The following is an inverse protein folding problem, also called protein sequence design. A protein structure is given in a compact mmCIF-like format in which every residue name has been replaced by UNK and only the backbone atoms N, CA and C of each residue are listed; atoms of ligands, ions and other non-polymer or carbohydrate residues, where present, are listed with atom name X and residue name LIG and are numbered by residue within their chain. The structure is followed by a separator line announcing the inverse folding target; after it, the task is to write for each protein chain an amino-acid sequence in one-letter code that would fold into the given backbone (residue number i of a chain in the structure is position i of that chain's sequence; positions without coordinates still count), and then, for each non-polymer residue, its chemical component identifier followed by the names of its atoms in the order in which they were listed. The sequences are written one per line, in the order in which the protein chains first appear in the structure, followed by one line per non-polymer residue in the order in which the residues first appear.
data_IF_997523635511
#
_entry.id   IF_997523635511
#
_cell.length_a   1.000
_cell.length_b   1.000
_cell.length_c   1.000
_cell.angle_alpha   90.00
_cell.angle_beta   90.00
_cell.angle_gamma   90.00
#
_symmetry.space_group_name_H-M   'P 1'
#
loop_
_entity.id
_entity.type
_entity.pdbx_description
1 polymer ?
#
# COMPACT_ATOMS: atom_id res chain seq x y z
N UNK A 1 -29.96 33.01 2.09
CA UNK A 1 -28.68 33.49 2.32
C UNK A 1 -27.78 34.40 1.50
N UNK A 2 -27.56 35.68 1.93
CA UNK A 2 -27.35 36.46 0.63
C UNK A 2 -26.45 36.04 -0.50
N UNK A 3 -25.70 36.42 -1.28
CA UNK A 3 -24.73 36.78 -2.16
C UNK A 3 -23.72 37.20 -1.74
N UNK A 4 -22.64 36.87 -1.27
CA UNK A 4 -21.83 37.60 -0.76
C UNK A 4 -21.16 38.41 -2.28
N UNK A 5 -20.92 39.64 -1.91
CA UNK A 5 -20.22 40.77 -2.83
C UNK A 5 -18.80 39.91 -3.17
N UNK A 6 -18.59 40.53 -4.68
CA UNK A 6 -17.65 40.35 -5.07
C UNK A 6 -16.10 40.76 -4.49
N UNK A 7 -15.99 41.61 -3.68
CA UNK A 7 -14.99 42.16 -2.99
C UNK A 7 -14.63 41.33 -1.90
N UNK A 8 -15.70 40.35 -0.68
CA UNK A 8 -15.67 39.84 -0.11
C UNK A 8 -14.84 38.25 -0.67
N UNK A 9 -15.68 37.82 -1.58
CA UNK A 9 -15.19 36.38 -2.05
C UNK A 9 -13.55 36.63 -2.72
N UNK A 10 -13.24 37.57 -3.31
CA UNK A 10 -11.31 38.14 -3.79
C UNK A 10 -10.79 38.59 -2.00
N UNK A 11 -11.49 38.78 -1.30
CA UNK A 11 -10.69 39.25 -0.06
C UNK A 11 -10.90 38.25 0.90
N UNK A 12 -11.90 37.43 0.75
CA UNK A 12 -11.95 36.45 1.97
C UNK A 12 -10.30 35.36 2.04
N UNK A 13 -9.76 35.22 1.14
CA UNK A 13 -8.68 34.05 1.00
C UNK A 13 -7.65 35.16 1.74
N UNK A 14 -7.56 36.46 1.85
CA UNK A 14 -6.06 36.97 2.54
C UNK A 14 -6.56 37.23 4.02
N UNK A 15 -8.05 37.45 4.40
CA UNK A 15 -8.85 37.22 5.82
C UNK A 15 -8.84 36.05 6.34
N UNK A 16 -8.73 34.97 5.65
CA UNK A 16 -8.75 33.42 5.93
C UNK A 16 -7.13 33.00 6.49
N UNK A 17 -5.74 33.85 5.41
CA UNK A 17 -4.72 33.39 5.97
C UNK A 17 -4.04 34.36 7.43
N UNK A 18 -4.93 35.82 7.46
CA UNK A 18 -4.70 36.37 8.39
C UNK A 18 -5.12 35.62 9.42
N UNK A 19 -6.19 35.34 9.43
CA UNK A 19 -7.08 34.41 10.64
C UNK A 19 -6.17 33.14 10.86
N UNK A 20 -5.77 32.96 10.44
CA UNK A 20 -4.83 31.20 10.06
C UNK A 20 -3.53 31.51 11.18
N UNK A 21 -2.94 32.84 10.75
CA UNK A 21 -1.64 33.28 10.99
C UNK A 21 -2.23 33.79 13.15
N UNK A 22 -3.29 34.39 12.66
CA UNK A 22 -3.01 34.69 14.42
C UNK A 22 -3.69 33.93 15.13
N UNK A 23 -4.10 32.53 14.77
CA UNK A 23 -4.48 31.38 16.08
C UNK A 23 -3.51 30.78 16.40
N UNK A 24 -1.95 30.51 15.81
CA UNK A 24 -1.32 30.04 16.14
C UNK A 24 -0.30 31.09 16.50
N UNK A 25 -0.47 32.38 17.18
CA UNK A 25 -0.08 33.59 17.48
C UNK A 25 -0.18 34.11 19.28
N UNK A 26 0.94 33.07 19.99
CA UNK A 26 0.96 33.05 20.99
C UNK A 26 0.80 34.95 21.71
N UNK A 27 -0.05 35.47 22.30
CA UNK A 27 -0.10 36.37 23.08
C UNK A 27 1.24 36.85 23.42
N UNK A 28 2.08 36.14 24.39
CA UNK A 28 2.77 36.63 25.36
C UNK A 28 3.59 35.33 25.44
N UNK A 29 4.93 35.01 25.70
CA UNK A 29 6.10 34.23 25.48
C UNK A 29 6.77 34.35 27.29
N UNK A 30 6.53 33.85 27.86
CA UNK A 30 7.11 34.47 29.32
C UNK A 30 7.87 32.96 29.42
N UNK A 31 9.37 33.31 29.66
CA UNK A 31 10.82 32.28 30.16
C UNK A 31 10.71 31.83 31.20
N UNK A 32 9.78 30.39 31.93
CA UNK A 32 10.15 30.22 33.00
C UNK A 32 11.45 29.60 33.09
N UNK A 33 12.50 30.10 34.27
CA UNK A 33 13.78 29.12 34.43
C UNK A 33 13.38 27.69 34.79
N UNK A 34 12.66 27.53 35.98
CA UNK A 34 12.59 26.41 36.34
C UNK A 34 12.31 24.97 35.40
N UNK A 35 11.05 25.44 34.69
CA UNK A 35 10.39 24.61 33.57
C UNK A 35 12.05 24.48 32.27
N UNK A 36 12.51 25.38 31.73
CA UNK A 36 13.58 25.39 31.33
C UNK A 36 14.84 24.31 31.75
N UNK A 37 15.01 24.22 33.87
CA UNK A 37 15.80 23.38 34.31
C UNK A 37 15.20 21.87 34.24
N UNK A 38 13.75 21.85 34.09
CA UNK A 38 13.00 20.29 33.71
C UNK A 38 13.57 20.10 32.71
N UNK A 39 13.22 20.99 31.72
CA UNK A 39 13.48 20.64 29.94
C UNK A 39 14.73 20.32 29.49
N UNK A 40 15.71 20.78 30.71
CA UNK A 40 17.42 20.46 30.07
C UNK A 40 17.83 18.68 30.99
N UNK A 41 17.28 18.77 32.23
CA UNK A 41 17.68 17.57 32.64
C UNK A 41 16.75 16.52 32.73
N UNK A 42 15.36 16.90 32.21
CA UNK A 42 14.10 15.73 32.03
C UNK A 42 14.04 14.92 30.93
N UNK A 43 15.45 14.50 29.79
CA UNK A 43 15.42 14.04 28.99
C UNK A 43 14.53 12.93 28.77
N UNK A 44 15.00 11.75 29.80
CA UNK A 44 14.04 10.82 30.01
C UNK A 44 12.68 10.86 30.24
N UNK A 45 12.34 12.12 31.04
CA UNK A 45 10.71 12.44 31.06
C UNK A 45 9.95 12.55 29.73
N UNK A 46 10.71 13.88 28.99
CA UNK A 46 10.37 13.39 27.54
C UNK A 46 10.53 12.71 26.72
N UNK A 47 11.22 11.30 26.46
CA UNK A 47 11.27 10.61 25.79
C UNK A 47 10.46 9.66 25.97
N UNK A 48 10.08 9.43 27.31
CA UNK A 48 8.54 8.51 27.57
C UNK A 48 7.37 9.28 27.38
N UNK A 49 7.04 10.34 27.36
CA UNK A 49 5.88 11.56 26.55
C UNK A 49 5.90 11.48 25.70
N UNK A 50 7.07 11.49 24.82
CA UNK A 50 6.58 11.58 23.40
C UNK A 50 6.29 9.80 22.62
N UNK A 51 6.84 8.85 23.63
CA UNK A 51 6.15 7.18 23.31
C UNK A 51 4.59 7.31 23.48
N UNK A 52 4.60 7.92 24.78
CA UNK A 52 3.13 8.03 25.02
C UNK A 52 1.97 8.54 24.14
N UNK A 53 2.41 10.16 24.12
CA UNK A 53 2.15 10.71 22.94
C UNK A 53 1.83 10.00 21.21
N UNK A 54 3.11 9.42 20.87
CA UNK A 54 2.25 9.01 19.66
C UNK A 54 1.63 7.60 19.91
N UNK A 55 1.84 7.08 20.77
CA UNK A 55 0.68 6.15 21.38
C UNK A 55 -0.57 5.97 21.80
N UNK A 56 -0.98 7.43 22.25
CA UNK A 56 -2.34 8.09 22.40
C UNK A 56 -3.11 8.38 20.69
N UNK A 57 -1.55 9.16 20.50
CA UNK A 57 -2.30 9.58 18.56
C UNK A 57 -2.46 8.54 17.80
N UNK A 58 -1.70 7.42 17.93
CA UNK A 58 -2.10 5.87 17.20
C UNK A 58 -3.53 5.77 17.65
N UNK A 59 -3.91 5.27 18.84
CA UNK A 59 -4.84 5.37 19.51
C UNK A 59 -6.14 5.95 19.11
N UNK A 60 -6.17 7.35 19.05
CA UNK A 60 -7.35 8.20 18.52
C UNK A 60 -7.37 7.91 17.29
N UNK A 61 -6.52 7.77 16.14
CA UNK A 61 -6.68 7.17 15.25
C UNK A 61 -7.49 5.84 14.72
N UNK A 62 -7.13 4.88 15.35
CA UNK A 62 -8.09 4.12 15.62
C UNK A 62 -8.83 3.86 15.86
N UNK A 63 -9.89 4.45 17.39
CA UNK A 63 -10.75 4.88 17.58
C UNK A 63 -11.65 5.93 16.20
N UNK A 64 -11.33 6.87 15.45
CA UNK A 64 -11.70 7.47 14.49
C UNK A 64 -11.76 6.44 13.82
N UNK A 65 -11.21 5.69 13.22
CA UNK A 65 -11.56 4.71 12.04
C UNK A 65 -12.67 3.63 12.75
N UNK A 66 -12.43 3.13 14.00
CA UNK A 66 -13.94 1.92 14.15
C UNK A 66 -14.97 3.24 14.38
N UNK A 67 -15.11 4.17 14.67
CA UNK A 67 -16.36 4.74 14.57
C UNK A 67 -16.85 4.98 12.86
N UNK A 68 -16.12 5.77 12.24
CA UNK A 68 -16.37 5.86 10.72
C UNK A 68 -16.69 4.64 10.01
N UNK A 69 -16.23 3.72 10.50
CA UNK A 69 -16.70 2.04 9.97
C UNK A 69 -18.24 1.84 10.64
N UNK A 70 -18.23 1.87 11.44
CA UNK A 70 -19.40 1.90 12.44
C UNK A 70 -20.57 2.39 11.67
N UNK A 71 -20.21 4.11 11.79
CA UNK A 71 -21.03 4.86 10.95
C UNK A 71 -21.11 4.50 9.66
N UNK A 72 -20.48 3.79 8.60
CA UNK A 72 -20.77 3.23 7.26
C UNK A 72 -21.93 2.27 7.36
N UNK A 73 -21.67 1.43 8.03
CA UNK A 73 -22.12 0.14 8.66
C UNK A 73 -23.85 0.20 8.56
N UNK A 74 -24.09 1.65 9.49
CA UNK A 74 -25.28 1.84 9.98
C UNK A 74 -25.77 2.64 8.69
N UNK A 75 -25.17 3.44 7.91
CA UNK A 75 -25.42 4.36 6.96
C UNK A 75 -25.99 3.16 5.74
N UNK A 76 -25.20 1.94 5.54
CA UNK A 76 -25.61 1.19 4.53
C UNK A 76 -26.98 -0.11 4.78
N UNK A 77 -26.77 0.11 6.23
CA UNK A 77 -27.99 -0.98 7.03
C UNK A 77 -29.11 0.25 6.66
N UNK A 78 -29.20 1.20 6.27
CA UNK A 78 -30.45 2.44 6.34
C UNK A 78 -30.77 2.11 5.06
N UNK A 79 -29.88 2.53 4.34
CA UNK A 79 -30.11 2.35 2.92
C UNK A 79 -30.60 1.14 2.08
N UNK A 80 -30.12 0.19 2.19
CA UNK A 80 -30.57 -1.12 2.57
C UNK A 80 -32.06 -1.43 2.95
N UNK A 81 -32.29 -1.22 4.04
CA UNK A 81 -33.43 -0.94 4.32
C UNK A 81 -34.66 0.05 3.57
N UNK A 82 -34.29 1.31 3.62
CA UNK A 82 -35.16 2.46 2.82
C UNK A 82 -35.28 1.21 1.01
N UNK A 83 -34.21 1.12 0.25
CA UNK A 83 -34.04 0.25 -0.88
C UNK A 83 -35.37 -0.93 -0.76
N UNK A 84 -35.30 -1.18 0.58
CA UNK A 84 -36.84 -3.05 0.46
C UNK A 84 -37.95 -2.18 0.88
N UNK A 85 -37.95 -1.37 1.75
CA UNK A 85 -39.10 -0.54 1.68
C UNK A 85 -39.54 0.01 0.29
N UNK A 86 -38.88 0.91 -0.66
CA UNK A 86 -39.52 1.41 -1.74
C UNK A 86 -39.51 -0.13 -2.88
N UNK A 87 -38.97 -1.02 -2.96
CA UNK A 87 -39.57 -2.20 -3.32
C UNK A 87 -40.84 -2.91 -3.21
N UNK A 88 -41.01 -2.87 -2.00
CA UNK A 88 -42.17 -3.22 -1.52
C UNK A 88 -43.42 -2.19 -1.89
N UNK A 89 -43.32 -0.87 -1.59
CA UNK A 89 -44.29 0.34 -1.58
C UNK A 89 -44.25 -0.22 -3.61
N UNK A 90 -43.42 -0.02 -4.62
CA UNK A 90 -43.47 -0.47 -5.56
C UNK A 90 -44.24 -1.65 -6.10
N UNK A 91 -44.27 -2.46 -5.06
CA UNK A 91 -44.60 -3.75 -5.82
C UNK A 91 -46.14 -3.53 -4.89
N UNK A 92 -46.40 -2.72 -4.47
CA UNK A 92 -48.04 -2.42 -3.79
C UNK A 92 -48.31 -1.97 -4.37
N UNK A 93 -48.20 -1.11 -5.06
CA UNK A 93 -48.68 -0.20 -5.79
C UNK A 93 -48.68 -1.25 -7.63
N UNK A 94 -47.73 -1.70 -7.71
CA UNK A 94 -47.89 -2.77 -9.19
C UNK A 94 -49.29 -3.80 -8.94
N UNK A 95 -49.74 -4.66 -7.93
CA UNK A 95 -50.37 -5.32 -7.29
C UNK A 95 -51.68 -4.64 -7.34
N UNK A 96 -51.66 -3.83 -6.39
CA UNK A 96 -53.40 -2.60 -6.38
C UNK A 96 -53.08 -2.22 -8.13
N UNK A 97 -52.38 -2.07 -8.77
CA UNK A 97 -52.85 -1.22 -10.24
C UNK A 97 -53.32 -2.75 -10.99
N UNK A 98 -52.97 -3.95 -10.75
CA UNK A 98 -53.42 -5.16 -11.53
C UNK A 98 -54.56 -6.05 -10.58
N UNK A 99 -54.76 -5.16 -9.20
CA UNK A 99 -56.00 -5.90 -9.02
C UNK A 99 -57.39 -5.23 -8.61
N UNK A 100 -57.61 -4.37 -9.91
CA UNK A 100 -58.46 -3.92 -9.66
C UNK A 100 -58.63 -2.11 -10.92
N UNK A 101 -59.65 -2.30 -12.01
CA UNK A 101 -59.84 -1.24 -12.63
C UNK A 101 -61.18 -0.38 -12.17
N UNK A 102 -62.03 -0.66 -11.30
CA UNK A 102 -62.85 -0.30 -10.31
C UNK A 102 -63.32 0.21 -9.26
N UNK A 103 -61.86 0.55 -8.26
CA UNK A 103 -62.83 1.22 -7.18
C UNK A 103 -61.82 2.85 -6.69
N UNK A 104 -62.55 3.66 -6.97
CA UNK A 104 -62.23 4.78 -6.58
C UNK A 104 -62.34 4.97 -4.72
N UNK A 105 -61.83 5.98 -4.41
CA UNK A 105 -61.87 6.91 -3.16
C UNK A 105 -61.00 5.91 -1.82
N UNK A 106 -60.25 6.30 -0.99
CA UNK A 106 -60.08 7.57 -0.15
C UNK A 106 -58.68 7.99 0.07
N UNK A 107 -58.30 9.35 0.02
CA UNK A 107 -57.18 9.60 0.81
C UNK A 107 -57.40 9.57 2.58
N UNK A 108 -56.26 8.84 3.33
CA UNK A 108 -56.28 9.34 4.38
C UNK A 108 -54.64 9.47 5.32
N UNK A 109 -54.20 11.03 5.16
CA UNK A 109 -53.30 11.32 6.12
C UNK A 109 -53.41 10.99 7.48
N UNK A 110 -52.63 10.22 7.87
CA UNK A 110 -52.46 10.74 9.27
C UNK A 110 -50.67 10.66 9.48
N UNK A 111 -50.38 12.06 10.03
CA UNK A 111 -48.86 12.51 10.91
C UNK A 111 -49.41 11.75 11.86
N UNK A 112 -48.85 10.83 12.57
CA UNK A 112 -48.36 11.10 13.56
C UNK A 112 -46.50 10.86 14.25
N UNK A 113 -45.78 11.99 14.58
CA UNK A 113 -44.95 12.31 15.48
C UNK A 113 -45.04 11.27 16.80
N UNK A 114 -44.33 10.43 16.75
CA UNK A 114 -43.75 9.61 18.22
C UNK A 114 -42.44 9.47 18.17
N UNK A 115 -42.12 10.72 18.87
CA UNK A 115 -40.41 10.32 19.37
C UNK A 115 -40.68 9.60 20.48
N UNK A 116 -40.12 8.54 20.57
CA UNK A 116 -39.96 7.64 22.08
C UNK A 116 -38.06 7.08 21.97
N UNK A 117 -38.05 8.44 23.09
CA UNK A 117 -36.71 8.01 23.38
C UNK A 117 -36.44 7.82 24.60
N UNK A 118 -37.08 7.00 25.18
CA UNK A 118 -36.23 6.55 26.52
C UNK A 118 -35.82 5.08 26.88
N UNK A 119 -34.07 5.03 26.86
CA UNK A 119 -33.72 4.16 27.46
C UNK A 119 -34.01 2.77 27.37
N UNK A 120 -33.82 1.92 26.30
CA UNK A 120 -33.68 0.65 26.42
C UNK A 120 -32.60 -0.18 26.79
N UNK A 121 -31.96 0.17 28.38
CA UNK A 121 -31.26 -0.38 29.07
C UNK A 121 -30.99 -1.82 28.89
N UNK A 122 -30.02 -2.53 28.06
CA UNK A 122 -29.51 -3.60 27.54
C UNK A 122 -29.06 -4.74 28.85
N UNK A 123 -30.34 -5.41 29.22
CA UNK A 123 -29.75 -6.18 30.23
C UNK A 123 -29.26 -7.30 29.37
N UNK A 124 -27.65 -7.66 29.76
CA UNK A 124 -26.89 -8.90 29.14
C UNK A 124 -27.27 -9.96 29.08
N UNK A 125 -27.20 -10.66 28.62
CA UNK A 125 -27.57 -12.31 28.38
C UNK A 125 -26.99 -13.08 29.85
N UNK A 126 -28.41 -13.56 31.19
CA UNK A 126 -27.89 -14.22 31.92
C UNK A 126 -27.16 -15.30 32.00
N UNK A 127 -25.87 -15.62 32.05
CA UNK A 127 -25.01 -16.05 32.24
C UNK A 127 -25.45 -17.65 33.06
N UNK A 128 -25.81 -18.34 32.84
CA UNK A 128 -26.63 -19.80 33.25
C UNK A 128 -25.70 -21.12 33.22
N UNK A 129 -24.50 -20.82 34.44
CA UNK A 129 -23.35 -22.04 34.27
C UNK A 129 -24.29 -23.13 34.91
N UNK A 130 -24.39 -24.34 34.66
CA UNK A 130 -24.39 -25.57 34.96
C UNK A 130 -25.88 -26.48 34.52
N UNK A 131 -25.39 -27.32 33.53
CA UNK A 131 -25.70 -29.01 33.53
C UNK A 131 -25.14 -29.27 32.68
N UNK A 132 -24.17 -30.75 32.79
CA UNK A 132 -24.32 -31.83 32.22
C UNK A 132 -25.23 -32.52 31.25
N UNK A 133 -24.56 -33.57 30.71
CA UNK A 133 -25.43 -34.75 30.66
C UNK A 133 -27.26 -34.80 30.07
N UNK A 134 -27.31 -34.82 28.46
CA UNK A 134 -27.72 -36.03 27.83
C UNK A 134 -27.12 -36.22 26.46
N UNK A 135 -27.08 -37.49 25.94
CA UNK A 135 -27.20 -37.92 24.54
C UNK A 135 -28.03 -38.24 24.58
N UNK A 136 -28.26 -37.43 22.82
CA UNK A 136 -29.48 -38.59 22.01
C UNK A 136 -28.37 -38.64 20.45
N UNK A 137 -28.62 -40.11 20.20
CA UNK A 137 -27.96 -40.20 19.02
C UNK A 137 -28.49 -40.19 17.41
N UNK A 138 -28.10 -39.70 16.50
CA UNK A 138 -28.86 -39.80 15.31
C UNK A 138 -27.82 -39.96 14.04
N UNK A 139 -28.47 -41.09 13.06
CA UNK A 139 -27.51 -42.19 12.55
C UNK A 139 -27.18 -41.73 11.51
N UNK A 140 -25.86 -42.42 11.22
CA UNK A 140 -25.34 -42.90 9.95
C UNK A 140 -25.40 -42.07 8.48
N UNK A 141 -24.59 -41.34 8.02
CA UNK A 141 -23.59 -41.36 7.01
C UNK A 141 -22.19 -40.98 7.15
N UNK A 142 -21.31 -41.73 7.15
CA UNK A 142 -20.14 -42.19 6.40
C UNK A 142 -19.03 -40.78 6.37
N UNK A 143 -18.33 -40.56 7.05
CA UNK A 143 -17.39 -40.31 7.01
C UNK A 143 -16.33 -40.81 8.17
N UNK A 144 -15.55 -41.66 7.38
CA UNK A 144 -14.50 -41.97 8.70
C UNK A 144 -13.23 -40.97 8.84
N UNK A 145 -13.88 -40.24 9.86
CA UNK A 145 -12.73 -39.57 10.89
C UNK A 145 -11.13 -39.80 10.51
N UNK A 146 -10.49 -39.16 9.65
CA UNK A 146 -9.46 -39.08 10.01
C UNK A 146 -8.80 -38.56 10.95
N UNK A 147 -8.70 -39.70 11.68
CA UNK A 147 -7.58 -39.50 13.16
C UNK A 147 -6.40 -39.89 12.43
N UNK A 148 -5.90 -38.98 12.30
CA UNK A 148 -4.04 -39.04 11.58
C UNK A 148 -3.71 -40.03 12.51
N UNK A 149 -4.07 -41.32 11.58
CA UNK A 149 -3.55 -42.67 12.43
C UNK A 149 -1.42 -42.03 12.98
N UNK A 150 -1.34 -42.09 14.12
CA UNK A 150 0.08 -41.40 14.75
C UNK A 150 0.81 -43.00 13.93
N UNK A 151 2.27 -42.53 13.59
CA UNK A 151 3.35 -43.06 13.01
C UNK A 151 3.19 -44.17 12.87
N UNK A 152 2.65 -45.18 11.90
CA UNK A 152 2.78 -46.40 12.04
C UNK A 152 3.97 -46.83 11.69
N UNK A 153 4.42 -47.70 12.43
CA UNK A 153 5.95 -47.88 12.78
C UNK A 153 6.03 -48.76 12.04
N UNK A 154 6.73 -48.75 10.34
CA UNK A 154 6.95 -49.67 9.38
C UNK A 154 7.83 -50.49 9.85
N UNK A 155 7.70 -51.84 10.24
CA UNK A 155 8.58 -52.74 10.86
C UNK A 155 8.38 -53.59 9.45
N UNK A 156 10.24 -53.78 8.88
CA UNK A 156 10.49 -54.42 8.03
C UNK A 156 11.50 -55.42 8.79
N UNK A 157 10.91 -56.95 7.69
CA UNK A 157 11.35 -57.78 8.75
C UNK A 157 12.15 -58.49 7.29
N UNK A 158 13.63 -58.36 7.50
CA UNK A 158 14.77 -59.33 7.00
C UNK A 158 15.61 -60.35 7.27
N UNK A 159 14.96 -61.34 6.61
CA UNK A 159 15.25 -63.07 6.77
C UNK A 159 16.43 -63.03 5.47
N UNK A 160 17.66 -63.56 6.34
CA UNK A 160 19.06 -63.96 5.55
C UNK A 160 18.86 -65.14 5.91
N UNK A 161 19.12 -65.94 4.71
CA UNK A 161 18.99 -67.40 4.54
C UNK A 161 20.66 -67.52 4.17
N UNK A 162 21.35 -66.89 4.05
CA UNK A 162 22.64 -66.62 3.08
C UNK A 162 23.55 -67.53 3.82
N UNK A 163 23.99 -68.87 4.29
CA UNK A 163 25.23 -68.93 5.10
C UNK A 163 26.46 -68.08 5.02
N UNK A 164 27.13 -67.39 3.80
CA UNK A 164 28.15 -66.95 3.86
C UNK A 164 28.36 -64.91 4.65
N UNK A 165 26.82 -64.68 5.27
CA UNK A 165 26.72 -63.72 5.53
C UNK A 165 27.49 -63.64 7.07
N UNK A 166 27.69 -62.56 7.55
CA UNK A 166 28.70 -62.69 9.04
C UNK A 166 27.24 -62.53 10.05
N UNK A 167 26.05 -62.46 9.50
CA UNK A 167 25.09 -62.68 10.87
C UNK A 167 24.12 -63.51 10.13
N UNK A 168 23.43 -64.75 10.46
CA UNK A 168 22.55 -65.32 9.69
C UNK A 168 21.25 -65.13 10.86
N UNK A 169 20.14 -65.36 10.42
CA UNK A 169 18.83 -64.55 11.04
C UNK A 169 17.83 -63.90 10.82
N UNK A 170 16.85 -63.61 11.83
CA UNK A 170 15.76 -62.62 11.76
C UNK A 170 16.65 -61.18 12.31
N UNK A 171 16.66 -60.47 11.20
CA UNK A 171 16.85 -58.96 11.92
C UNK A 171 15.59 -57.83 11.65
N UNK A 172 15.46 -57.44 12.66
CA UNK A 172 14.17 -56.30 12.49
C UNK A 172 14.86 -55.11 13.23
N UNK A 173 14.41 -53.92 11.90
CA UNK A 173 14.81 -52.34 12.07
C UNK A 173 13.51 -51.89 12.13
N UNK A 174 13.07 -50.91 13.20
CA UNK A 174 12.35 -50.00 13.71
C UNK A 174 12.96 -48.39 12.67
N UNK A 175 11.93 -48.23 11.89
CA UNK A 175 12.60 -47.13 11.24
C UNK A 175 11.26 -46.00 11.85
N UNK A 176 12.02 -44.78 12.47
CA UNK A 176 11.14 -44.18 13.01
C UNK A 176 11.36 -42.52 12.13
N UNK A 177 10.25 -42.60 11.36
CA UNK A 177 9.83 -41.34 10.31
C UNK A 177 10.59 -40.36 11.08
N UNK A 178 11.55 -39.32 10.15
CA UNK A 178 11.99 -38.04 11.24
C UNK A 178 10.91 -37.29 10.67
N UNK A 179 9.78 -37.18 10.34
CA UNK A 179 9.26 -36.27 10.08
C UNK A 179 8.44 -35.68 11.41
N UNK A 180 8.89 -34.31 11.57
CA UNK A 180 8.28 -33.42 12.67
C UNK A 180 6.70 -33.39 12.39
N UNK A 181 6.35 -34.13 13.41
CA UNK A 181 4.73 -34.26 13.69
C UNK A 181 3.71 -32.40 13.62
N UNK A 182 4.82 -31.60 13.96
CA UNK A 182 4.42 -30.34 14.10
C UNK A 182 4.94 -29.74 12.89
N UNK A 183 5.02 -29.93 11.82
CA UNK A 183 5.18 -29.51 10.33
C UNK A 183 3.77 -28.67 10.09
N UNK A 184 3.69 -27.56 10.55
CA UNK A 184 2.62 -26.84 10.29
C UNK A 184 2.58 -26.19 8.39
N UNK A 185 1.85 -27.14 7.67
CA UNK A 185 1.44 -26.76 6.44
C UNK A 185 1.37 -25.22 6.07
N UNK A 186 2.27 -24.75 5.90
CA UNK A 186 2.35 -23.30 5.53
C UNK A 186 0.96 -22.72 4.49
N UNK A 187 0.77 -23.66 3.75
CA UNK A 187 -0.08 -23.81 2.72
C UNK A 187 -1.67 -23.48 3.17
N UNK A 188 -2.46 -24.29 4.53
CA UNK A 188 -3.40 -24.68 5.44
C UNK A 188 -3.55 -23.13 6.12
N UNK A 189 -2.55 -22.46 6.56
CA UNK A 189 -2.42 -21.49 7.54
C UNK A 189 -2.83 -20.09 6.73
N UNK A 190 -1.96 -20.07 5.46
CA UNK A 190 -2.13 -19.33 4.37
C UNK A 190 -3.83 -19.55 3.33
N UNK A 191 -4.73 -20.78 3.50
CA UNK A 191 -5.61 -21.14 3.34
C UNK A 191 -6.82 -20.46 4.55
N UNK A 192 -6.50 -20.49 5.68
CA UNK A 192 -7.26 -19.90 6.83
C UNK A 192 -7.02 -18.34 7.06
N UNK A 193 -6.36 -18.03 6.21
CA UNK A 193 -6.11 -16.13 6.44
C UNK A 193 -6.26 -15.42 5.35
N UNK A 194 -6.92 -16.61 4.26
CA UNK A 194 -6.89 -16.14 2.51
C UNK A 194 -5.85 -15.53 1.99
N UNK A 195 -5.15 -15.84 2.32
CA UNK A 195 -3.48 -15.66 1.30
C UNK A 195 -3.03 -16.20 0.54
N UNK A 196 -3.07 -15.81 -0.97
CA UNK A 196 -2.40 -16.48 -2.39
C UNK A 196 -0.81 -16.57 -2.08
N UNK A 197 -0.83 -17.71 -1.65
CA UNK A 197 0.60 -18.49 -1.73
C UNK A 197 1.53 -17.76 -2.68
N UNK A 198 0.80 -17.59 -4.48
CA UNK A 198 1.21 -17.46 -5.49
C UNK A 198 1.86 -15.81 -5.87
N UNK A 199 1.40 -15.24 -5.02
CA UNK A 199 1.65 -13.78 -5.11
C UNK A 199 2.54 -13.61 -4.19
N UNK A 200 3.12 -14.36 -3.15
CA UNK A 200 3.80 -14.20 -2.74
C UNK A 200 5.49 -13.57 -3.04
N UNK A 201 5.94 -14.13 -4.16
CA UNK A 201 6.63 -13.46 -3.97
C UNK A 201 6.93 -11.89 -5.11
N UNK A 202 6.07 -11.99 -5.77
CA UNK A 202 5.75 -10.65 -6.72
C UNK A 202 5.06 -9.20 -5.79
N UNK A 203 4.68 -9.88 -4.52
CA UNK A 203 4.53 -8.97 -3.36
C UNK A 203 5.70 -8.59 -2.86
N UNK A 204 6.93 -9.90 -2.60
CA UNK A 204 7.91 -9.58 -1.65
C UNK A 204 9.04 -8.13 -3.01
N UNK A 205 8.91 -8.60 -4.40
CA UNK A 205 9.75 -7.83 -5.46
C UNK A 205 9.43 -6.43 -5.46
N UNK A 206 7.98 -6.61 -5.10
CA UNK A 206 7.21 -5.20 -5.02
C UNK A 206 7.93 -4.24 -4.02
N UNK A 207 7.48 -4.74 -2.79
CA UNK A 207 8.22 -4.33 -1.64
C UNK A 207 9.51 -3.58 -1.18
N UNK A 208 10.79 -5.08 -1.32
CA UNK A 208 11.99 -4.67 -2.05
C UNK A 208 12.36 -3.17 -3.02
N UNK A 209 11.69 -3.42 -4.14
CA UNK A 209 12.03 -1.93 -4.77
C UNK A 209 11.22 -1.12 -4.52
N UNK A 210 10.07 -1.08 -3.50
CA UNK A 210 9.54 0.54 -2.91
C UNK A 210 10.45 0.92 -2.08
N UNK A 211 10.74 -0.15 -1.04
CA UNK A 211 12.27 0.07 -0.04
C UNK A 211 13.36 0.94 -0.90
N UNK A 212 14.06 0.35 -1.78
CA UNK A 212 15.01 0.50 -2.42
C UNK A 212 14.38 2.21 -3.19
N UNK A 213 13.63 2.37 -3.60
CA UNK A 213 13.32 3.65 -4.14
C UNK A 213 13.37 4.44 -3.11
N UNK A 214 12.49 4.36 -2.17
CA UNK A 214 12.11 5.09 -0.76
C UNK A 214 13.70 5.21 -0.40
N UNK A 215 14.98 4.34 0.11
CA UNK A 215 15.85 4.71 -0.05
C UNK A 215 16.92 5.86 -1.12
N UNK A 216 16.61 5.48 -2.06
CA UNK A 216 16.98 6.72 -2.76
C UNK A 216 16.66 8.05 -2.61
N UNK A 217 15.38 8.14 -2.72
CA UNK A 217 14.34 9.38 -2.56
C UNK A 217 14.74 10.06 -0.62
N UNK A 218 14.81 8.87 -0.08
CA UNK A 218 15.78 9.76 1.45
C UNK A 218 17.26 9.91 1.32
N UNK A 219 18.08 9.29 0.62
CA UNK A 219 19.51 9.66 0.18
C UNK A 219 20.39 8.76 0.86
N UNK A 220 19.53 7.48 1.71
CA UNK A 220 20.32 6.42 2.57
C UNK A 220 20.98 5.42 1.29
N UNK A 221 20.85 5.32 0.42
CA UNK A 221 21.22 4.52 -0.58
C UNK A 221 22.95 5.19 -0.41
N UNK A 222 23.13 5.75 -0.06
CA UNK A 222 24.70 6.35 -0.04
C UNK A 222 25.52 6.03 0.94
N UNK A 223 24.81 5.26 1.89
CA UNK A 223 25.55 5.10 3.16
C UNK A 223 26.83 4.20 2.79
N UNK A 224 27.19 3.86 1.66
CA UNK A 224 28.36 3.06 1.27
C UNK A 224 29.31 3.78 -0.18
N UNK A 225 28.70 5.16 -0.60
CA UNK A 225 29.32 5.72 -1.40
C UNK A 225 29.73 7.02 -1.13
N UNK A 226 31.08 7.41 -0.78
CA UNK A 226 31.20 8.68 -0.62
C UNK A 226 30.86 9.59 -1.41
N UNK A 227 30.04 10.53 -1.20
CA UNK A 227 29.84 11.86 -1.85
C UNK A 227 31.08 12.91 -2.43
N UNK A 228 31.56 12.77 -3.26
CA UNK A 228 32.47 13.57 -3.79
C UNK A 228 32.38 15.03 -3.08
N UNK A 229 33.12 15.27 -2.28
CA UNK A 229 32.67 16.62 -2.16
C UNK A 229 33.01 18.12 -3.00
N UNK A 230 31.68 18.45 -2.96
CA UNK A 230 31.11 19.53 -3.70
C UNK A 230 32.24 20.52 -3.45
N UNK A 231 32.60 20.84 -5.18
CA UNK A 231 34.01 21.54 -5.15
C UNK A 231 33.63 23.03 -4.86
N UNK A 232 34.55 23.76 -4.24
CA UNK A 232 33.90 24.68 -2.85
C UNK A 232 33.35 26.39 -4.22
N UNK A 233 32.23 26.80 -3.87
CA UNK A 233 31.64 27.92 -4.61
C UNK A 233 32.94 28.95 -4.72
N UNK A 234 33.57 29.19 -5.92
CA UNK A 234 34.49 30.19 -6.13
C UNK A 234 33.99 31.59 -5.80
N UNK A 235 34.86 31.95 -4.61
CA UNK A 235 33.93 33.65 -4.17
C UNK A 235 34.52 34.72 -5.32
N UNK A 236 33.52 35.37 -5.61
CA UNK A 236 34.35 36.63 -6.56
C UNK A 236 35.03 37.31 -6.07
N UNK A 237 36.32 36.58 -6.31
CA UNK A 237 37.33 37.56 -6.61
C UNK A 237 37.57 38.54 -7.28
N UNK A 238 38.02 40.00 -7.05
CA UNK A 238 38.46 40.43 -8.88
C UNK A 238 40.03 40.00 -9.11
N UNK A 239 39.77 39.16 -10.40
CA UNK A 239 41.19 38.90 -10.79
C UNK A 239 41.89 40.40 -10.54
N UNK A 240 43.42 39.79 -10.36
CA UNK A 240 44.24 40.66 -10.07
C UNK A 240 44.49 41.45 -11.33
N UNK A 241 44.98 42.85 -11.81
CA UNK A 241 45.25 43.57 -13.62
C UNK A 241 46.19 42.06 -13.84
N UNK A 242 47.24 41.22 -13.60
CA UNK A 242 48.08 40.71 -14.67
C UNK A 242 47.24 39.52 -14.64
N UNK A 243 46.52 39.03 -13.64
CA UNK A 243 45.19 37.84 -14.16
C UNK A 243 44.30 37.63 -14.94
N UNK A 244 44.26 39.08 -15.30
CA UNK A 244 43.19 39.60 -16.24
C UNK A 244 43.94 39.79 -17.55
N UNK A 245 45.22 40.17 -18.01
CA UNK A 245 45.76 40.02 -18.95
C UNK A 245 45.95 38.89 -19.27
N UNK A 246 46.07 37.62 -18.89
CA UNK A 246 46.67 36.62 -19.34
C UNK A 246 44.91 35.63 -19.46
N UNK A 247 43.97 35.92 -18.84
CA UNK A 247 42.54 35.32 -19.19
C UNK A 247 42.39 36.21 -20.55
N UNK A 248 42.59 37.11 -20.84
CA UNK A 248 42.22 38.08 -21.95
C UNK A 248 42.84 37.68 -23.12
N UNK A 249 44.48 37.22 -22.55
CA UNK A 249 45.06 36.88 -24.07
C UNK A 249 44.97 34.95 -24.23
N UNK A 250 44.40 34.40 -22.99
CA UNK A 250 44.00 32.80 -23.30
C UNK A 250 42.77 33.32 -24.34
N UNK A 251 41.87 33.89 -24.18
CA UNK A 251 40.46 33.90 -24.54
C UNK A 251 40.67 34.57 -26.11
N UNK A 252 41.85 35.46 -26.40
CA UNK A 252 42.27 35.95 -27.87
C UNK A 252 42.93 34.70 -28.36
N UNK A 253 43.61 34.14 -27.82
CA UNK A 253 44.51 32.92 -28.55
C UNK A 253 43.25 31.61 -28.66
N UNK A 254 42.28 31.32 -27.69
CA UNK A 254 41.19 30.30 -28.09
C UNK A 254 40.70 30.56 -29.35
N UNK A 255 39.91 32.01 -29.29
CA UNK A 255 39.45 32.86 -30.45
C UNK A 255 40.26 32.42 -31.82
N UNK A 256 41.39 32.82 -32.03
CA UNK A 256 41.94 32.62 -32.81
C UNK A 256 42.65 31.37 -33.35
N UNK A 257 42.38 30.26 -32.04
CA UNK A 257 42.60 29.10 -32.54
C UNK A 257 40.66 28.25 -33.07
N UNK A 258 39.87 28.86 -32.91
CA UNK A 258 38.88 28.33 -33.34
C UNK A 258 38.61 28.57 -35.06
N UNK A 259 38.84 30.19 -35.19
CA UNK A 259 38.62 30.81 -36.54
C UNK A 259 39.89 29.89 -37.26
N UNK A 260 40.80 29.65 -37.18
CA UNK A 260 41.36 28.87 -37.86
C UNK A 260 41.00 27.57 -38.34
N UNK A 261 40.76 26.87 -37.28
CA UNK A 261 39.69 25.21 -37.39
C UNK A 261 38.56 25.70 -38.20
N UNK A 262 37.90 26.76 -38.02
CA UNK A 262 36.78 26.98 -38.95
C UNK A 262 37.31 27.42 -40.26
N UNK A 263 38.20 28.28 -40.61
CA UNK A 263 38.76 28.24 -42.34
C UNK A 263 39.06 27.00 -41.95
N UNK A 264 39.90 26.31 -41.79
CA UNK A 264 40.47 24.85 -42.46
C UNK A 264 39.25 23.57 -42.31
N UNK A 265 37.85 23.98 -42.11
CA UNK A 265 37.17 23.37 -41.86
C UNK A 265 35.95 23.81 -44.01
N UNK A 266 35.63 25.43 -44.01
CA UNK A 266 35.59 25.55 -44.96
C UNK A 266 36.31 25.43 -46.21
N UNK A 267 37.67 25.72 -45.98
CA UNK A 267 38.49 24.90 -47.24
C UNK A 267 38.50 23.26 -47.59
N UNK A 268 38.09 22.53 -46.72
CA UNK A 268 37.53 21.04 -46.88
C UNK A 268 36.43 21.23 -47.77
N UNK A 269 35.40 21.74 -47.63
CA UNK A 269 34.11 21.48 -47.87
C UNK A 269 34.25 22.24 -49.33
N UNK A 270 35.20 22.57 -49.62
CA UNK A 270 35.20 23.55 -51.31
C UNK A 270 36.17 22.12 -51.87
N UNK A 271 36.47 21.24 -51.43
CA UNK A 271 37.23 19.90 -52.19
C UNK A 271 36.09 18.74 -52.13
N UNK A 272 35.30 18.66 -51.92
CA UNK A 272 34.02 17.75 -51.69
C UNK A 272 33.64 17.41 -53.00
N UNK A 273 33.81 18.20 -54.03
CA UNK A 273 32.51 18.14 -54.94
C UNK A 273 32.95 17.41 -56.34
N UNK A 274 33.17 16.42 -57.21
CA UNK A 274 33.15 15.77 -58.41
C UNK A 274 32.82 14.22 -58.08
N UNK A 275 32.18 13.83 -58.78
CA UNK A 275 32.22 12.32 -59.59
C UNK A 275 31.98 11.29 -58.55
N UNK A 276 31.26 9.95 -58.99
CA UNK A 276 30.85 9.98 -59.62
C UNK A 276 29.88 8.61 -59.95
N UNK A 277 29.15 8.35 -60.96
CA UNK A 277 27.72 6.88 -60.94
C UNK A 277 28.80 5.78 -60.94
N UNK A 278 27.89 4.67 -60.29
CA UNK A 278 27.84 3.04 -60.55
C UNK A 278 27.94 2.46 -59.59
N UNK A 279 27.66 0.89 -59.44
CA UNK A 279 27.06 -0.16 -60.55
C UNK A 279 27.15 -1.60 -59.15
N UNK A 280 25.66 -2.10 -60.17
CA UNK A 280 25.05 -3.73 -59.37
C UNK A 280 25.11 -4.31 -58.70
N UNK A 281 24.50 -5.06 -58.43
CA UNK A 281 24.37 -6.81 -58.25
C UNK A 281 23.41 -6.66 -56.91
N UNK A 282 22.67 -7.69 -56.57
CA UNK A 282 22.10 -8.69 -57.83
C UNK A 282 21.79 -9.81 -56.96
N UNK A 283 19.82 -10.32 -57.13
CA UNK A 283 19.69 -11.80 -55.92
C UNK A 283 19.97 -12.00 -54.58
N UNK A 284 18.87 -12.73 -54.11
CA UNK A 284 17.69 -13.22 -54.72
C UNK A 284 16.71 -13.53 -53.25
N UNK A 285 15.49 -13.58 -52.93
CA UNK A 285 14.34 -14.24 -53.54
C UNK A 285 14.20 -15.32 -52.14
N UNK A 286 12.70 -15.91 -51.39
CA UNK A 286 11.55 -15.58 -51.57
C UNK A 286 11.01 -15.68 -50.21
N UNK A 287 9.67 -15.67 -50.51
CA UNK A 287 8.63 -16.19 -50.07
C UNK A 287 8.25 -15.17 -48.00
N UNK A 288 6.88 -14.65 -48.52
CA UNK A 288 5.42 -14.95 -49.07
C UNK A 288 4.25 -15.11 -48.44
N UNK A 289 3.47 -14.35 -48.19
CA UNK A 289 2.05 -14.29 -47.56
C UNK A 289 1.73 -14.37 -46.07
N UNK A 290 1.10 -14.14 -45.50
CA UNK A 290 -0.31 -13.37 -45.83
C UNK A 290 -1.11 -13.01 -44.38
N UNK A 291 -1.55 -12.15 -43.92
CA UNK A 291 -2.44 -11.04 -44.05
C UNK A 291 -3.59 -10.64 -43.47
N UNK A 292 -3.61 -9.40 -43.31
CA UNK A 292 -5.25 -8.32 -42.87
C UNK A 292 -5.97 -9.32 -41.82
N UNK A 293 -6.20 -8.74 -40.85
CA UNK A 293 -6.50 -7.35 -40.73
C UNK A 293 -7.56 -6.95 -39.44
N UNK A 294 -7.81 -5.82 -39.16
CA UNK A 294 -9.15 -5.49 -38.32
C UNK A 294 -10.10 -6.20 -37.57
N UNK A 295 -10.02 -5.84 -36.29
CA UNK A 295 -10.99 -4.50 -35.74
C UNK A 295 -10.24 -4.04 -34.00
#
# INVERSE_FOLDING_TARGET
MGVKPNREILTGGKRYAQKKVKQNRVEEVTFDKEKRVEYLTGFHKRKLERKKNAQKYLAEQDKKARLEERQKIRDERKALVQKRLAELNENLKLTSYLSDPESEEEEEKDEEEEKANEDEEWNGFKESQESEESKDSISSKEEKENKKKGILKVKQIYNIENSEAPVTGRSEVVIESLENPNMIDLSTIAKLNHVDLAKSSEVLEESVTKAKKYAELVGVDGMGKKREPKAPKKKFRYLSKTERKIKTFKEKQGSANRKSKKDDKDSKDSRGGKGGKGSKGGKGGKGGKSGKGKR
#
